data_IF_435619122927
#
_entry.id   IF_435619122927
#
_cell.length_a   1.000
_cell.length_b   1.000
_cell.length_c   1.000
_cell.angle_alpha   90.00
_cell.angle_beta   90.00
_cell.angle_gamma   90.00
#
_symmetry.space_group_name_H-M   'P 1'
#
loop_
_entity.id
_entity.type
_entity.pdbx_description
1 polymer ?
#
# COMPACT_ATOMS: atom_id res chain seq x y z
N UNK A 1 2.28 -5.33 15.60
CA UNK A 1 2.68 -4.36 16.39
C UNK A 1 1.47 -3.17 16.11
N UNK A 2 1.14 -2.98 17.74
CA UNK A 2 -1.11 -2.53 17.62
C UNK A 2 -0.83 -1.56 16.87
N UNK A 3 0.30 -0.33 16.81
CA UNK A 3 -0.05 0.80 16.38
C UNK A 3 -0.56 0.91 14.56
N UNK A 4 0.34 -0.74 14.10
CA UNK A 4 0.43 -0.52 12.67
C UNK A 4 -1.02 -1.48 12.67
N UNK A 5 -1.55 -1.97 13.58
CA UNK A 5 -2.79 -2.80 12.96
C UNK A 5 -4.18 -1.97 13.42
N UNK A 6 -4.05 -0.84 14.12
CA UNK A 6 -4.97 0.49 14.23
C UNK A 6 -5.03 0.88 12.63
N UNK A 7 -3.78 1.19 12.29
CA UNK A 7 -3.62 2.40 10.90
C UNK A 7 -4.51 1.50 9.91
N UNK A 8 -4.31 -0.05 9.79
CA UNK A 8 -4.79 -0.75 8.69
C UNK A 8 -5.99 -0.58 9.10
N UNK A 9 -6.46 -0.85 10.25
CA UNK A 9 -8.09 -0.70 10.27
C UNK A 9 -8.79 0.08 10.47
N UNK A 10 -8.30 1.47 10.59
CA UNK A 10 -8.86 2.36 10.46
C UNK A 10 -9.05 3.00 8.83
N UNK A 11 -8.05 2.24 7.69
CA UNK A 11 -8.75 2.33 6.72
C UNK A 11 -10.01 2.06 6.16
N UNK A 12 -10.50 1.23 7.21
CA UNK A 12 -11.88 0.63 6.77
C UNK A 12 -12.98 1.90 6.60
N UNK A 13 -12.86 2.51 8.05
CA UNK A 13 -13.60 3.78 8.36
C UNK A 13 -13.77 4.44 7.28
N UNK A 14 -12.07 5.19 6.80
CA UNK A 14 -12.48 5.81 5.54
C UNK A 14 -13.07 5.50 4.11
N UNK A 15 -12.81 4.36 3.87
CA UNK A 15 -13.92 3.85 2.97
C UNK A 15 -15.38 3.95 3.05
N UNK A 16 -15.27 3.37 4.46
CA UNK A 16 -16.61 3.45 4.84
C UNK A 16 -17.70 5.13 4.98
N UNK A 17 -16.98 6.03 5.21
CA UNK A 17 -17.12 7.56 4.85
C UNK A 17 -17.39 7.87 3.38
N UNK A 18 -16.63 7.32 2.83
CA UNK A 18 -16.49 7.50 0.83
C UNK A 18 -17.77 6.74 0.47
N UNK A 19 -18.15 5.71 1.11
CA UNK A 19 -19.39 4.69 0.47
C UNK A 19 -20.63 6.07 1.06
N UNK A 20 -20.79 6.74 2.16
CA UNK A 20 -21.44 7.17 2.67
C UNK A 20 -21.92 8.48 1.82
N UNK A 21 -21.05 9.26 1.04
CA UNK A 21 -20.96 10.62 0.54
C UNK A 21 -21.56 9.74 -0.97
N UNK A 22 -20.89 9.03 -1.58
CA UNK A 22 -21.39 8.38 -2.87
C UNK A 22 -23.21 8.06 -2.50
N UNK A 23 -23.36 7.19 -1.53
CA UNK A 23 -24.71 6.84 -1.43
C UNK A 23 -25.74 8.38 -0.93
N UNK A 24 -24.98 9.58 -0.04
CA UNK A 24 -26.12 10.99 -0.11
C UNK A 24 -26.11 11.30 -1.62
N UNK A 25 -25.17 11.31 -1.96
CA UNK A 25 -25.28 11.85 -3.47
C UNK A 25 -25.88 11.36 -4.58
N UNK A 26 -26.39 10.21 -4.34
CA UNK A 26 -27.24 9.29 -5.36
C UNK A 26 -28.27 9.62 -5.67
N UNK A 27 -28.75 10.72 -6.64
CA UNK A 27 -30.01 10.31 -6.77
C UNK A 27 -30.44 11.61 -6.55
N UNK A 28 -29.54 12.44 -6.23
CA UNK A 28 -30.22 13.87 -5.47
C UNK A 28 -30.59 14.74 -6.77
N UNK A 29 -31.87 15.33 -7.07
CA UNK A 29 -32.23 15.82 -8.32
C UNK A 29 -31.27 17.48 -7.88
N UNK A 30 -31.11 18.77 -8.76
CA UNK A 30 -30.60 19.71 -8.95
C UNK A 30 -31.52 20.42 -8.27
N UNK A 31 -31.61 21.90 -7.36
CA UNK A 31 -29.97 22.52 -7.11
C UNK A 31 -29.55 21.59 -5.32
N UNK A 32 -29.80 22.82 -4.68
CA UNK A 32 -29.63 22.21 -3.22
C UNK A 32 -30.68 21.29 -2.35
N UNK A 33 -30.23 20.46 -1.45
CA UNK A 33 -31.17 19.49 -0.79
C UNK A 33 -30.44 19.83 0.73
N UNK A 34 -31.58 19.59 1.52
CA UNK A 34 -31.10 19.42 2.95
C UNK A 34 -30.68 18.19 3.08
N UNK A 35 -30.50 17.33 2.40
CA UNK A 35 -29.81 16.11 2.82
C UNK A 35 -28.29 16.12 2.53
N UNK A 36 -27.63 17.28 2.34
CA UNK A 36 -26.81 17.50 1.90
C UNK A 36 -25.89 18.30 3.04
N UNK A 37 -26.40 18.57 4.47
CA UNK A 37 -26.18 18.73 5.48
C UNK A 37 -25.47 17.82 5.96
N UNK A 38 -25.38 15.94 5.81
CA UNK A 38 -24.74 14.94 6.56
C UNK A 38 -23.49 14.71 5.81
N UNK A 39 -22.92 15.98 4.84
CA UNK A 39 -21.61 15.76 3.81
C UNK A 39 -20.54 15.92 5.16
N UNK A 40 -20.63 17.28 5.84
CA UNK A 40 -19.27 17.35 6.64
C UNK A 40 -18.66 16.57 7.60
N UNK A 41 -19.84 15.21 8.42
CA UNK A 41 -19.25 14.36 9.31
C UNK A 41 -18.60 13.63 8.84
N UNK A 42 -18.66 12.52 7.86
CA UNK A 42 -17.83 11.75 7.15
C UNK A 42 -16.69 12.42 6.15
N UNK A 43 -16.84 13.28 5.89
CA UNK A 43 -15.47 13.85 5.58
C UNK A 43 -14.55 14.68 7.13
N UNK A 44 -14.90 15.13 7.67
CA UNK A 44 -14.17 15.83 8.78
C UNK A 44 -13.61 14.63 9.38
N UNK A 45 -14.46 13.47 9.75
CA UNK A 45 -13.91 11.96 10.15
C UNK A 45 -13.10 11.37 9.69
N UNK A 46 -12.78 11.33 8.22
CA UNK A 46 -11.94 11.04 7.02
C UNK A 46 -10.60 11.51 7.57
N UNK A 47 -11.07 13.35 7.34
CA UNK A 47 -9.74 13.93 8.12
C UNK A 47 -9.00 13.37 8.80
N UNK A 48 -9.53 13.95 10.62
CA UNK A 48 -9.02 13.05 11.51
C UNK A 48 -8.63 11.98 11.35
N UNK A 49 -9.44 10.89 10.96
CA UNK A 49 -8.71 9.62 10.76
C UNK A 49 -7.08 9.73 10.00
N UNK A 50 -7.29 9.66 8.55
CA UNK A 50 -5.88 9.82 8.22
C UNK A 50 -4.57 10.55 8.55
N UNK A 51 -5.26 11.73 8.98
CA UNK A 51 -4.33 12.73 9.89
C UNK A 51 -3.74 12.07 11.15
N UNK A 52 -4.60 11.49 11.87
CA UNK A 52 -4.00 10.16 12.78
C UNK A 52 -3.43 8.96 12.41
N UNK A 53 -3.82 8.59 11.36
CA UNK A 53 -2.57 7.39 10.91
C UNK A 53 -1.40 7.88 10.06
N UNK A 54 -1.51 9.34 9.85
CA UNK A 54 -0.15 9.35 9.29
C UNK A 54 0.81 10.04 10.40
N UNK A 55 0.36 10.52 11.25
CA UNK A 55 1.42 11.08 12.74
C UNK A 55 1.99 9.57 13.45
N UNK A 56 0.91 8.34 13.63
CA UNK A 56 1.53 7.20 13.85
C UNK A 56 2.37 6.49 13.37
N UNK A 57 1.34 6.31 11.16
CA UNK A 57 3.30 5.74 10.83
C UNK A 57 4.40 6.53 10.77
N UNK A 58 3.90 8.18 10.66
CA UNK A 58 5.39 8.85 10.40
C UNK A 58 6.83 8.25 12.11
N UNK A 59 5.81 8.37 13.33
CA UNK A 59 6.53 8.13 14.61
C UNK A 59 7.01 6.67 14.62
N UNK A 60 6.19 5.60 14.11
CA UNK A 60 6.45 4.43 13.93
C UNK A 60 7.84 4.50 12.69
N UNK A 61 7.60 4.62 11.76
CA UNK A 61 8.93 4.76 10.27
C UNK A 61 9.94 5.26 11.39
N UNK A 62 10.63 6.54 12.41
CA UNK A 62 11.25 7.25 12.51
C UNK A 62 11.68 6.12 13.68
N UNK A 63 10.97 5.35 14.63
CA UNK A 63 11.69 4.34 15.43
C UNK A 63 11.66 3.28 15.32
N UNK A 64 11.50 2.52 14.29
CA UNK A 64 12.00 1.35 13.76
C UNK A 64 13.27 1.12 13.22
N UNK A 65 13.89 0.00 13.99
CA UNK A 65 15.21 -0.51 13.77
C UNK A 65 15.05 -1.47 13.11
N UNK A 66 16.14 -1.71 11.96
CA UNK A 66 16.32 -2.99 11.38
C UNK A 66 17.44 -3.81 11.87
N UNK A 67 16.91 -5.42 11.41
CA UNK A 67 18.17 -6.27 12.01
C UNK A 67 19.26 -6.00 10.38
N UNK A 68 19.71 -5.90 10.43
CA UNK A 68 20.48 -6.11 9.17
C UNK A 68 21.21 -7.31 9.06
N UNK A 69 21.64 -7.83 9.72
CA UNK A 69 22.31 -9.42 9.53
C UNK A 69 21.01 -10.23 9.34
N UNK A 70 20.15 -10.07 10.34
CA UNK A 70 18.78 -11.31 9.31
C UNK A 70 18.53 -10.86 7.97
N UNK A 71 18.13 -9.40 8.08
CA UNK A 71 17.39 -9.42 6.71
C UNK A 71 18.47 -9.98 5.39
N UNK A 72 19.89 -9.61 5.56
CA UNK A 72 21.38 -10.29 5.13
C UNK A 72 21.06 -11.46 4.70
N UNK A 73 21.37 -12.42 6.06
CA UNK A 73 21.01 -14.19 5.86
C UNK A 73 19.37 -14.47 5.46
N UNK A 74 18.57 -13.21 5.04
CA UNK A 74 17.66 -13.89 4.18
C UNK A 74 17.30 -13.59 2.49
N UNK A 75 18.02 -12.75 2.20
CA UNK A 75 18.43 -12.25 0.57
C UNK A 75 19.00 -13.57 -0.52
N UNK A 76 19.67 -13.97 0.18
CA UNK A 76 20.36 -15.64 -0.70
C UNK A 76 19.11 -16.38 -1.09
N UNK A 77 18.28 -16.86 0.05
CA UNK A 77 17.66 -18.34 0.12
C UNK A 77 16.20 -17.19 -1.47
N UNK A 78 16.18 -16.15 -1.34
CA UNK A 78 14.80 -15.76 -2.65
C UNK A 78 15.68 -15.75 -4.14
N UNK A 79 16.54 -16.27 -3.92
CA UNK A 79 17.54 -16.02 -5.64
C UNK A 79 17.03 -14.73 -6.44
N UNK A 80 17.25 -13.81 -5.49
CA UNK A 80 16.51 -12.07 -5.84
C UNK A 80 17.58 -11.66 -7.53
N UNK A 81 18.99 -12.79 -7.77
CA UNK A 81 19.82 -12.22 -8.07
C UNK A 81 19.07 -12.99 -10.03
N UNK A 82 18.14 -13.87 -9.74
CA UNK A 82 18.42 -14.74 -10.90
C UNK A 82 17.98 -13.80 -12.44
N UNK A 83 16.74 -12.87 -11.71
CA UNK A 83 16.48 -12.08 -12.87
C UNK A 83 17.84 -10.87 -13.72
N UNK A 84 18.74 -10.83 -13.04
CA UNK A 84 20.02 -9.77 -13.14
C UNK A 84 20.62 -11.14 -13.99
N UNK A 85 20.99 -12.16 -13.59
CA UNK A 85 21.79 -13.22 -14.12
C UNK A 85 20.94 -13.27 -15.65
N UNK A 86 19.82 -13.32 -16.04
CA UNK A 86 19.14 -13.22 -16.73
C UNK A 86 18.97 -12.39 -17.82
N UNK A 87 19.13 -11.25 -17.57
CA UNK A 87 19.34 -10.15 -17.97
C UNK A 87 20.37 -9.90 -18.94
N UNK A 88 21.93 -10.53 -17.42
CA UNK A 88 23.08 -10.50 -18.55
C UNK A 88 23.17 -11.44 -19.35
N UNK A 89 22.93 -12.56 -19.75
CA UNK A 89 22.62 -13.52 -20.63
C UNK A 89 22.17 -13.12 -21.83
N UNK A 90 21.11 -12.31 -21.90
CA UNK A 90 20.39 -11.58 -22.65
C UNK A 90 21.50 -10.74 -23.42
N UNK A 91 21.87 -10.06 -22.45
CA UNK A 91 23.07 -8.47 -23.22
C UNK A 91 24.26 -9.26 -23.63
N UNK A 92 24.47 -10.70 -23.50
CA UNK A 92 25.30 -11.25 -24.26
C UNK A 92 25.01 -12.02 -25.58
N UNK A 93 23.79 -12.15 -25.75
CA UNK A 93 23.37 -12.46 -27.34
C UNK A 93 22.25 -13.67 -27.06
N UNK A 94 21.74 -14.04 -25.47
CA UNK A 94 20.97 -15.20 -26.00
C UNK A 94 19.73 -14.50 -25.81
N UNK A 95 18.78 -15.60 -26.49
CA UNK A 95 17.41 -14.70 -26.20
C UNK A 95 16.63 -15.29 -24.64
N UNK A 96 16.03 -14.27 -24.36
CA UNK A 96 15.45 -14.29 -23.11
C UNK A 96 15.11 -15.12 -22.50
N UNK A 97 13.95 -16.12 -23.82
CA UNK A 97 13.39 -17.41 -23.02
C UNK A 97 14.59 -18.37 -22.57
N UNK A 98 15.98 -18.06 -23.22
CA UNK A 98 16.26 -19.36 -23.07
C UNK A 98 17.56 -18.75 -21.87
N UNK A 99 17.82 -17.81 -21.56
CA UNK A 99 18.90 -17.22 -20.23
C UNK A 99 17.58 -17.73 -19.35
N UNK A 100 16.52 -17.15 -19.26
CA UNK A 100 15.60 -17.36 -18.32
C UNK A 100 15.79 -18.99 -18.02
N UNK A 101 15.52 -19.98 -19.02
CA UNK A 101 15.08 -21.33 -18.85
C UNK A 101 17.23 -22.18 -18.27
N UNK A 102 17.92 -20.99 -18.71
CA UNK A 102 19.10 -21.24 -18.13
C UNK A 102 19.57 -20.98 -16.71
N UNK A 103 19.04 -19.82 -16.21
CA UNK A 103 19.14 -19.39 -14.68
C UNK A 103 17.75 -20.23 -13.43
N UNK A 104 16.72 -20.52 -14.26
CA UNK A 104 15.87 -21.26 -13.38
C UNK A 104 16.17 -22.58 -12.96
N UNK A 105 17.09 -23.33 -14.10
CA UNK A 105 17.81 -24.80 -13.87
C UNK A 105 19.11 -24.24 -12.44
N UNK A 106 19.92 -23.39 -12.66
CA UNK A 106 20.83 -23.29 -11.38
C UNK A 106 20.62 -23.13 -10.19
#
# INVERSE_FOLDING_TARGET
>A
PDPMELVRGKSARVVGDLVTLLVLCKGLPIAYNRDLQEDKEPVFDSVNAVTGMLEVSAEFAQNVTFNREKIQKSLPAGHLDATTVADYLVNKGVPFRTGHDIVGRA
#
